data_IF_205453453680
#
_entry.id   IF_205453453680
#
_cell.length_a   1.000
_cell.length_b   1.000
_cell.length_c   1.000
_cell.angle_alpha   90.00
_cell.angle_beta   90.00
_cell.angle_gamma   90.00
#
_symmetry.space_group_name_H-M   'P 1'
#
loop_
_entity.id
_entity.type
_entity.pdbx_description
1 polymer ?
#
# COMPACT_ATOMS: atom_id res chain seq x y z
N UNK A 1 -18.11 -5.60 12.07
CA UNK A 1 -17.00 -7.07 10.97
C UNK A 1 -16.86 -5.75 9.81
N UNK A 2 -18.15 -5.54 9.22
CA UNK A 2 -18.46 -4.74 7.83
C UNK A 2 -17.68 -3.34 7.65
N UNK A 3 -17.38 -2.65 9.16
CA UNK A 3 -16.61 -1.28 8.53
C UNK A 3 -15.14 -1.42 8.82
N UNK A 4 -14.52 -2.51 9.57
CA UNK A 4 -13.07 -2.72 9.20
C UNK A 4 -13.08 -3.40 7.55
N UNK A 5 -13.59 -4.31 7.12
CA UNK A 5 -13.48 -4.79 6.06
C UNK A 5 -13.68 -3.86 4.88
N UNK A 6 -14.48 -3.06 5.03
CA UNK A 6 -14.96 -1.32 4.26
C UNK A 6 -13.63 -0.41 4.39
N UNK A 7 -12.93 -0.18 5.52
CA UNK A 7 -11.68 0.25 5.54
C UNK A 7 -10.66 -0.26 5.09
N UNK A 8 -10.32 -1.74 4.71
CA UNK A 8 -9.41 -2.30 4.68
C UNK A 8 -9.71 -2.57 2.97
N UNK A 9 -10.88 -2.39 2.18
CA UNK A 9 -11.26 -1.93 1.13
C UNK A 9 -10.85 -1.06 0.57
N UNK A 10 -10.82 0.03 1.35
CA UNK A 10 -10.69 1.32 0.91
C UNK A 10 -9.17 1.89 1.15
N UNK A 11 -8.37 1.07 2.03
CA UNK A 11 -7.21 1.34 1.90
C UNK A 11 -6.44 0.87 0.76
N UNK A 12 -5.71 1.72 -0.20
CA UNK A 12 -5.10 1.44 -1.32
C UNK A 12 -3.98 0.48 -1.05
N UNK A 13 -4.11 -0.81 -0.56
CA UNK A 13 -3.40 -1.99 -0.61
C UNK A 13 -3.54 -2.30 -1.98
N UNK A 14 -2.19 -2.13 -3.44
CA UNK A 14 -2.91 -2.88 -4.18
C UNK A 14 -3.10 -3.97 -4.49
N UNK A 15 -3.23 -5.03 -3.58
CA UNK A 15 -3.71 -6.81 -3.46
C UNK A 15 -4.98 -6.27 -3.32
N UNK A 16 -6.21 -5.54 -3.09
CA UNK A 16 -7.40 -5.20 -2.48
C UNK A 16 -7.93 -4.32 -3.33
N UNK A 17 -9.61 -4.71 -3.65
CA UNK A 17 -10.25 -3.61 -4.68
C UNK A 17 -10.23 -2.20 -4.59
N UNK A 18 -9.85 -1.65 -3.69
CA UNK A 18 -9.69 -0.44 -3.28
C UNK A 18 -8.39 0.32 -4.23
N UNK A 19 -7.42 -0.80 -4.66
CA UNK A 19 -6.46 0.03 -5.55
C UNK A 19 -6.81 0.87 -6.65
N UNK A 20 -7.84 0.09 -7.70
CA UNK A 20 -8.35 0.56 -8.95
C UNK A 20 -9.48 1.66 -8.38
N UNK A 21 -9.93 2.18 -7.78
CA UNK A 21 -10.30 4.03 -6.78
C UNK A 21 -9.24 4.83 -6.79
N UNK A 22 -8.16 4.28 -6.59
CA UNK A 22 -7.37 4.90 -6.63
C UNK A 22 -6.55 5.87 -7.73
N UNK A 23 -6.61 4.29 -8.60
CA UNK A 23 -6.10 4.84 -9.87
C UNK A 23 -7.43 5.45 -10.87
N UNK A 24 -8.59 5.38 -10.37
CA UNK A 24 -9.71 6.32 -11.02
C UNK A 24 -9.64 7.73 -10.86
N UNK A 25 -9.09 7.78 -9.42
CA UNK A 25 -8.57 9.14 -8.62
C UNK A 25 -7.82 10.19 -9.90
N UNK A 26 -6.44 8.97 -9.75
CA UNK A 26 -5.25 9.17 -10.68
C UNK A 26 -5.80 9.48 -11.61
N UNK A 27 -6.29 8.92 -12.47
CA UNK A 27 -6.94 8.95 -13.72
C UNK A 27 -7.52 10.24 -14.07
N UNK A 28 -9.10 10.69 -13.06
CA UNK A 28 -9.33 11.89 -13.15
C UNK A 28 -8.57 13.39 -12.96
N UNK A 29 -7.22 13.04 -12.26
CA UNK A 29 -6.38 14.33 -11.85
C UNK A 29 -5.57 14.44 -13.14
N UNK A 30 -5.19 13.18 -13.64
CA UNK A 30 -3.92 13.24 -14.84
C UNK A 30 -4.59 13.08 -16.35
N UNK A 31 -5.80 12.68 -16.26
CA UNK A 31 -6.52 12.41 -17.35
C UNK A 31 -5.79 11.38 -18.29
N UNK A 32 -5.15 10.65 -18.40
CA UNK A 32 -3.82 9.73 -18.99
C UNK A 32 -4.79 8.26 -18.40
N UNK A 33 -5.36 7.13 -19.29
CA UNK A 33 -5.04 5.85 -18.95
C UNK A 33 -3.59 5.16 -18.58
N UNK A 34 -4.40 4.50 -17.06
CA UNK A 34 -2.64 4.27 -16.10
C UNK A 34 -2.74 3.18 -16.91
N UNK A 35 -1.07 2.86 -17.75
CA UNK A 35 -0.85 1.30 -18.44
C UNK A 35 -0.26 0.48 -17.23
N UNK A 36 -0.75 -0.59 -17.82
CA UNK A 36 -0.69 -2.01 -17.03
C UNK A 36 0.38 -2.23 -16.05
N UNK A 37 1.72 -1.85 -17.23
CA UNK A 37 3.34 -1.36 -15.81
C UNK A 37 3.46 -0.73 -15.08
N UNK A 38 3.13 0.63 -15.48
CA UNK A 38 3.15 1.55 -13.77
C UNK A 38 1.90 0.57 -13.22
N UNK A 39 0.68 -0.02 -13.04
CA UNK A 39 0.39 -0.76 -12.36
C UNK A 39 1.28 -1.49 -11.35
N UNK A 40 1.64 -2.99 -12.40
CA UNK A 40 2.41 -3.40 -11.45
C UNK A 40 3.88 -2.67 -10.89
N UNK A 41 4.00 -1.33 -10.96
CA UNK A 41 5.48 -1.17 -10.20
C UNK A 41 4.77 -0.43 -9.44
N UNK A 42 3.33 0.56 -9.31
CA UNK A 42 3.25 1.01 -7.62
C UNK A 42 3.13 -0.64 -6.85
N UNK A 43 2.23 -1.41 -7.41
CA UNK A 43 2.52 -2.87 -6.74
C UNK A 43 3.24 -3.29 -5.69
N UNK A 44 4.40 -3.28 -6.18
CA UNK A 44 5.95 -3.23 -6.30
C UNK A 44 6.60 -2.59 -5.40
N UNK A 45 6.11 -0.98 -5.58
CA UNK A 45 6.74 -0.17 -4.57
C UNK A 45 5.87 -0.19 -3.27
N UNK A 46 4.80 -0.44 -3.22
CA UNK A 46 3.75 -0.55 -2.00
C UNK A 46 4.17 -1.44 -1.29
N UNK A 47 4.46 -2.74 -1.98
CA UNK A 47 4.58 -3.81 -1.47
C UNK A 47 6.20 -3.48 -0.65
N UNK A 48 7.16 -3.34 -1.68
CA UNK A 48 8.41 -2.79 -0.89
C UNK A 48 8.44 -2.30 0.12
N UNK A 49 7.85 -1.29 0.34
CA UNK A 49 7.71 0.31 0.99
C UNK A 49 7.14 -0.34 2.74
N UNK A 50 6.06 -1.50 2.34
CA UNK A 50 5.90 -2.00 3.34
C UNK A 50 6.37 -2.94 4.39
N UNK A 51 7.08 -3.68 3.46
CA UNK A 51 8.14 -4.74 3.89
C UNK A 51 9.34 -4.23 4.34
N UNK A 52 9.76 -3.13 4.33
CA UNK A 52 10.95 -2.09 4.30
C UNK A 52 10.38 -1.51 6.05
N UNK A 53 9.13 -1.06 5.73
CA UNK A 53 8.67 -0.33 7.04
C UNK A 53 8.38 -1.84 8.42
N UNK A 54 7.90 -2.68 7.97
CA UNK A 54 7.70 -3.97 8.27
C UNK A 54 8.77 -4.26 9.57
N UNK A 55 10.40 -4.41 8.96
CA UNK A 55 11.67 -4.97 8.80
C UNK A 55 11.68 -3.55 9.67
N UNK A 56 12.25 -2.21 9.44
CA UNK A 56 12.14 -1.14 10.20
C UNK A 56 11.72 -1.08 11.17
N UNK A 57 10.43 -1.51 11.76
CA UNK A 57 9.59 -1.30 13.21
C UNK A 57 9.77 -2.75 14.21
N UNK A 58 10.05 -3.72 13.17
CA UNK A 58 10.66 -5.10 14.17
C UNK A 58 12.14 -4.62 14.59
N UNK A 59 12.77 -4.82 13.89
CA UNK A 59 14.39 -4.51 13.64
C UNK A 59 14.39 -2.81 14.86
N UNK A 60 13.68 -2.04 15.26
CA UNK A 60 13.64 -1.30 16.05
C UNK A 60 13.16 -1.29 17.35
N UNK A 61 12.36 -2.34 16.80
CA UNK A 61 11.39 -3.15 18.73
C UNK A 61 12.58 -4.10 18.61
N UNK A 62 13.16 -4.66 18.32
CA UNK A 62 13.79 -6.05 18.83
C UNK A 62 15.16 -4.83 19.32
N UNK A 63 16.02 -3.97 18.81
CA UNK A 63 17.22 -3.16 19.27
C UNK A 63 16.64 -3.05 20.13
N UNK A 64 15.64 -2.05 20.43
CA UNK A 64 14.73 -1.47 21.91
C UNK A 64 14.88 -2.39 22.68
N UNK A 65 14.30 -3.60 22.54
CA UNK A 65 14.21 -5.21 23.60
C UNK A 65 15.06 -5.40 23.76
N UNK A 66 16.47 -5.37 23.65
CA UNK A 66 17.42 -5.73 23.68
C UNK A 66 19.02 -4.89 24.36
N UNK A 67 18.28 -3.50 23.90
CA UNK A 67 19.35 -2.21 25.20
C UNK A 67 18.63 -1.61 25.98
N UNK A 68 17.36 -2.48 26.45
CA UNK A 68 16.65 -1.59 27.62
C UNK A 68 16.87 -3.11 28.67
#
# INVERSE_FOLDING_TARGET
>A
LSIVLAIMNILPIPALDGGHVMFLLYEIITRRKPNEKFMEYAQYAGMFLLLALLLYANGNDIVKAIFE
#
